data_IF_194815224761
#
_entry.id   IF_194815224761
#
_cell.length_a   1.000
_cell.length_b   1.000
_cell.length_c   1.000
_cell.angle_alpha   90.00
_cell.angle_beta   90.00
_cell.angle_gamma   90.00
#
_symmetry.space_group_name_H-M   'P 1'
#
loop_
_entity.id
_entity.type
_entity.pdbx_description
1 polymer ?
#
# COMPACT_ATOMS: atom_id res chain seq x y z
N UNK A 1 2.10 -0.23 25.80
CA UNK A 1 2.55 -1.34 24.82
C UNK A 1 1.43 -2.37 23.70
N UNK A 2 -0.08 -1.82 23.90
CA UNK A 2 -0.79 -3.11 23.17
C UNK A 2 -0.71 -2.16 21.73
N UNK A 3 -0.72 -0.66 21.22
CA UNK A 3 -0.66 0.02 20.31
C UNK A 3 0.29 -0.18 18.92
N UNK A 4 1.44 -0.27 19.65
CA UNK A 4 2.75 -0.90 18.97
C UNK A 4 3.22 -2.37 18.57
N UNK A 5 2.62 -3.15 19.29
CA UNK A 5 1.40 -4.56 18.92
C UNK A 5 1.36 -4.52 17.37
N UNK A 6 0.17 -3.69 17.29
CA UNK A 6 -0.69 -3.28 15.97
C UNK A 6 0.21 -2.90 15.08
N UNK A 7 1.30 -1.96 15.46
CA UNK A 7 1.83 -1.83 14.08
C UNK A 7 2.83 -2.27 13.48
N UNK A 8 3.34 -3.16 14.28
CA UNK A 8 4.43 -4.07 14.07
C UNK A 8 3.55 -5.33 13.15
N UNK A 9 2.37 -5.79 13.58
CA UNK A 9 1.81 -6.65 12.54
C UNK A 9 1.11 -6.12 11.35
N UNK A 10 0.92 -4.27 11.41
CA UNK A 10 0.95 -3.99 10.02
C UNK A 10 1.92 -3.80 9.28
N UNK A 11 3.43 -3.76 9.84
CA UNK A 11 4.34 -3.68 9.09
C UNK A 11 4.58 -5.02 8.47
N UNK A 12 4.04 -6.31 8.84
CA UNK A 12 5.03 -7.55 8.31
C UNK A 12 3.19 -7.82 7.05
N UNK A 13 2.36 -7.05 7.05
CA UNK A 13 1.60 -6.95 5.84
C UNK A 13 1.93 -6.59 4.46
N UNK A 14 2.71 -5.28 4.90
CA UNK A 14 3.15 -4.22 3.56
C UNK A 14 4.33 -4.71 2.83
N UNK A 15 5.04 -6.12 3.56
CA UNK A 15 6.53 -6.21 3.56
C UNK A 15 7.30 -5.63 4.24
N UNK A 16 8.86 -5.80 4.14
CA UNK A 16 10.10 -5.18 4.97
C UNK A 16 10.36 -3.70 4.56
N UNK A 17 9.56 -3.51 3.15
CA UNK A 17 9.62 -2.26 2.63
C UNK A 17 8.68 -0.89 3.93
N UNK A 18 7.75 -1.38 4.29
CA UNK A 18 6.28 -0.59 4.94
C UNK A 18 7.21 -0.51 6.69
N UNK A 19 7.61 -1.34 6.95
CA UNK A 19 8.59 -0.78 8.57
C UNK A 19 8.98 0.35 8.35
N UNK A 20 9.66 0.30 6.79
CA UNK A 20 10.73 2.19 6.81
C UNK A 20 9.79 3.06 7.01
N UNK A 21 9.12 2.87 6.48
CA UNK A 21 7.82 3.79 6.19
C UNK A 21 7.03 4.14 7.61
N UNK A 22 6.63 3.10 8.29
CA UNK A 22 6.55 3.30 10.05
C UNK A 22 7.13 4.08 11.23
N UNK A 23 8.49 3.61 10.84
CA UNK A 23 9.68 4.36 11.51
C UNK A 23 10.05 5.56 10.89
N UNK A 24 9.75 5.99 9.44
CA UNK A 24 9.83 7.20 8.92
C UNK A 24 8.21 8.38 9.70
N UNK A 25 7.68 7.92 9.50
CA UNK A 25 6.53 8.80 10.17
C UNK A 25 5.64 8.23 11.21
N UNK A 26 6.10 7.11 12.00
CA UNK A 26 5.50 6.95 12.85
C UNK A 26 5.76 7.83 14.33
N UNK A 27 6.10 9.12 14.52
CA UNK A 27 6.22 9.54 15.26
C UNK A 27 4.54 11.00 15.19
N UNK A 28 4.30 11.05 13.50
CA UNK A 28 3.21 11.94 12.85
C UNK A 28 1.81 10.70 13.17
N UNK A 29 1.60 9.86 12.92
CA UNK A 29 1.44 8.97 12.92
C UNK A 29 0.33 9.02 14.55
N UNK A 30 1.42 8.81 15.41
CA UNK A 30 0.83 8.60 16.78
C UNK A 30 0.56 10.07 17.32
N UNK A 31 0.58 10.96 16.39
CA UNK A 31 0.18 12.12 17.00
C UNK A 31 -1.28 12.63 16.48
N UNK A 32 -1.33 12.27 15.22
CA UNK A 32 -2.66 12.11 14.77
C UNK A 32 -4.26 11.66 15.46
N UNK A 33 -3.12 10.20 15.67
CA UNK A 33 -4.07 8.89 16.26
C UNK A 33 -4.55 9.79 18.16
N UNK A 34 -3.69 10.39 18.64
CA UNK A 34 -3.46 11.19 20.06
C UNK A 34 -5.21 12.64 19.46
N UNK A 35 -4.94 12.96 18.40
CA UNK A 35 -5.68 13.84 18.16
C UNK A 35 -6.87 13.73 17.26
N UNK A 36 -7.33 12.89 16.52
CA UNK A 36 -8.01 12.14 16.05
C UNK A 36 -8.21 10.87 16.03
N UNK A 37 -9.22 10.03 16.63
CA UNK A 37 -9.44 8.87 17.21
C UNK A 37 -9.67 8.23 15.51
N UNK A 38 -10.78 8.93 14.83
CA UNK A 38 -11.36 8.43 13.85
C UNK A 38 -11.08 7.95 12.67
N UNK A 39 -9.34 9.09 12.16
CA UNK A 39 -8.40 8.73 11.20
C UNK A 39 -8.07 7.47 11.57
N UNK A 40 -7.79 7.11 13.16
CA UNK A 40 -6.70 5.96 13.32
C UNK A 40 -8.25 4.80 12.95
N UNK A 41 -9.45 4.61 12.81
CA UNK A 41 -10.00 3.50 12.26
C UNK A 41 -10.10 3.60 10.53
N UNK A 42 -10.37 4.60 9.83
CA UNK A 42 -10.16 4.36 8.64
C UNK A 42 -8.64 4.14 7.85
N UNK A 43 -7.51 4.72 8.44
CA UNK A 43 -5.95 4.22 8.51
C UNK A 43 -5.93 2.72 8.93
N UNK A 44 -6.76 2.05 9.77
CA UNK A 44 -6.67 1.06 10.09
C UNK A 44 -7.15 -0.01 9.03
N UNK A 45 -8.56 0.18 8.45
CA UNK A 45 -9.14 -0.11 7.73
C UNK A 45 -8.38 -0.50 6.36
N UNK A 46 -8.14 0.53 6.09
CA UNK A 46 -7.22 0.90 4.84
C UNK A 46 -5.91 -0.32 4.65
N UNK A 47 -5.12 -0.01 6.35
CA UNK A 47 -4.13 -1.31 6.56
C UNK A 47 -4.46 -2.10 6.37
N UNK A 48 -5.68 -3.04 6.56
CA UNK A 48 -6.47 -4.03 6.78
C UNK A 48 -6.71 -4.51 5.27
N UNK A 49 -7.38 -3.45 4.31
CA UNK A 49 -7.62 -4.12 3.34
C UNK A 49 -6.16 -4.67 2.21
N UNK A 50 -4.87 -3.83 2.96
CA UNK A 50 -4.02 -4.29 1.85
C UNK A 50 -3.28 -5.44 2.27
N UNK A 51 -3.54 -5.59 4.11
CA UNK A 51 -2.98 -7.09 5.08
C UNK A 51 -3.61 -8.23 4.60
N UNK A 52 -4.89 -8.20 4.12
CA UNK A 52 -5.82 -9.27 3.49
C UNK A 52 -4.92 -9.88 2.19
N UNK A 53 -4.69 -9.33 1.50
CA UNK A 53 -4.03 -9.19 0.13
C UNK A 53 -2.70 -9.97 0.47
N UNK A 54 -1.71 -10.35 1.25
CA UNK A 54 -1.16 -10.66 1.71
C UNK A 54 -1.08 -12.83 2.27
N UNK A 55 -2.12 -12.44 2.72
CA UNK A 55 -2.22 -14.05 3.29
C UNK A 55 -2.91 -14.56 2.43
N UNK A 56 -3.14 -14.09 1.47
CA UNK A 56 -3.71 -15.34 0.02
C UNK A 56 -2.89 -15.83 -0.90
N UNK A 57 -3.19 -16.60 -1.09
CA UNK A 57 -2.40 -17.88 -1.95
C UNK A 57 -1.02 -17.21 -2.53
N UNK A 58 0.10 -17.91 -2.46
CA UNK A 58 1.21 -17.61 -2.89
C UNK A 58 1.26 -17.73 -4.35
N UNK A 59 2.08 -17.30 -5.46
CA UNK A 59 2.07 -17.68 -6.95
C UNK A 59 1.21 -16.28 -7.50
N UNK A 60 1.07 -16.75 -8.77
CA UNK A 60 0.08 -15.99 -9.99
C UNK A 60 -1.02 -15.28 -9.07
N UNK A 61 -1.96 -16.00 -8.37
CA UNK A 61 -3.35 -15.67 -8.18
C UNK A 61 -3.39 -14.84 -6.99
N UNK A 62 -2.72 -14.64 -6.30
CA UNK A 62 -1.96 -13.97 -4.92
C UNK A 62 -1.47 -12.48 -5.22
N UNK A 63 -0.73 -12.69 -6.10
CA UNK A 63 -0.17 -11.20 -7.15
C UNK A 63 -1.30 -10.48 -7.34
N UNK A 64 -2.38 -11.52 -8.48
CA UNK A 64 -3.25 -10.76 -9.33
C UNK A 64 -4.13 -9.93 -8.20
N UNK A 65 -4.62 -10.55 -7.10
CA UNK A 65 -5.25 -10.08 -6.35
C UNK A 65 -4.48 -8.92 -5.61
N UNK A 66 -3.66 -9.11 -4.99
CA UNK A 66 -2.78 -7.28 -4.96
C UNK A 66 -2.53 -6.56 -5.23
N UNK A 67 -2.20 -6.96 -6.47
CA UNK A 67 -2.72 -5.75 -8.14
C UNK A 67 -3.99 -5.03 -8.21
N UNK A 68 -5.01 -5.83 -8.03
CA UNK A 68 -6.18 -5.14 -7.81
C UNK A 68 -6.48 -4.42 -6.72
N UNK A 69 -6.24 -4.84 -5.55
CA UNK A 69 -6.42 -3.70 -4.21
C UNK A 69 -5.35 -2.92 -4.82
N UNK A 70 -4.10 -2.94 -5.01
CA UNK A 70 -3.39 -1.56 -4.95
C UNK A 70 -3.47 -0.29 -5.94
N UNK A 71 -4.81 -1.17 -7.04
CA UNK A 71 -5.24 -0.43 -8.07
C UNK A 71 -6.47 0.62 -7.89
N UNK A 72 -7.08 0.07 -6.69
CA UNK A 72 -8.31 0.58 -6.26
C UNK A 72 -7.65 2.35 -5.26
N UNK A 73 -6.56 1.86 -4.49
CA UNK A 73 -5.68 2.80 -3.86
C UNK A 73 -5.11 4.07 -4.92
N UNK A 74 -4.62 3.31 -6.11
CA UNK A 74 -4.29 4.45 -7.07
C UNK A 74 -5.49 5.57 -7.66
N UNK A 75 -6.68 4.49 -7.75
CA UNK A 75 -7.84 5.25 -8.21
C UNK A 75 -8.19 6.46 -7.20
N UNK A 76 -8.04 5.90 -5.77
CA UNK A 76 -8.37 6.85 -4.84
C UNK A 76 -7.30 8.12 -5.09
N UNK A 77 -5.91 7.97 -5.12
CA UNK A 77 -4.90 9.04 -4.95
C UNK A 77 -5.28 9.82 -6.09
N UNK A 78 -5.11 9.19 -7.20
CA UNK A 78 -6.04 10.04 -8.52
C UNK A 78 -6.99 11.00 -7.93
N UNK A 79 -8.29 10.56 -7.68
CA UNK A 79 -9.28 11.66 -7.25
C UNK A 79 -9.53 12.49 -6.04
N UNK A 80 -7.98 12.31 -5.35
CA UNK A 80 -8.06 13.17 -4.53
C UNK A 80 -6.29 14.27 -4.57
N UNK A 81 -6.09 14.34 -5.49
CA UNK A 81 -4.63 14.30 -6.24
C UNK A 81 -5.06 16.26 -6.13
N UNK A 82 -4.41 17.45 -5.16
CA UNK A 82 -4.56 18.31 -5.45
C UNK A 82 -3.76 19.57 -6.40
N UNK A 83 -2.67 18.52 -6.91
CA UNK A 83 -1.49 18.56 -7.72
C UNK A 83 -1.30 17.71 -8.76
N UNK A 84 -0.95 18.21 -10.10
CA UNK A 84 -0.54 17.55 -11.45
C UNK A 84 0.23 16.53 -11.51
N UNK A 85 1.03 16.73 -10.65
CA UNK A 85 2.40 16.07 -9.87
C UNK A 85 2.06 14.91 -9.02
N UNK A 86 1.13 14.44 -8.23
CA UNK A 86 0.31 13.51 -7.76
C UNK A 86 -0.71 12.41 -8.56
N UNK A 87 -1.07 13.36 -9.68
CA UNK A 87 -2.10 12.63 -10.21
C UNK A 87 -1.01 11.83 -11.34
N UNK A 88 0.31 12.35 -12.05
CA UNK A 88 0.73 11.95 -12.93
C UNK A 88 1.51 10.78 -12.22
N UNK A 89 1.66 11.08 -11.11
CA UNK A 89 2.73 9.49 -9.64
C UNK A 89 1.49 8.53 -9.82
N UNK A 90 0.31 8.99 -9.60
CA UNK A 90 -0.83 7.80 -9.60
C UNK A 90 -1.29 7.29 -10.89
N UNK A 91 -1.26 7.75 -12.15
CA UNK A 91 -1.09 7.12 -13.16
C UNK A 91 -0.02 5.96 -13.35
N UNK A 92 1.41 6.96 -13.06
CA UNK A 92 2.70 5.79 -13.39
C UNK A 92 2.27 4.52 -12.73
N UNK A 93 1.66 4.75 -11.35
CA UNK A 93 1.45 3.89 -10.31
C UNK A 93 0.64 2.45 -10.91
N UNK A 94 -0.65 2.69 -11.66
CA UNK A 94 -1.65 2.42 -12.45
C UNK A 94 -1.09 1.59 -13.61
N UNK A 95 -0.41 2.12 -14.35
CA UNK A 95 0.04 1.71 -15.25
C UNK A 95 1.06 0.53 -15.07
N UNK A 96 2.38 0.39 -14.43
CA UNK A 96 2.80 -0.62 -13.40
C UNK A 96 2.41 -1.69 -13.20
N UNK A 97 1.14 -1.13 -12.15
CA UNK A 97 0.17 -2.35 -11.32
C UNK A 97 -0.61 -3.32 -12.93
N UNK A 98 -0.46 -2.50 -14.02
CA UNK A 98 -1.16 -3.11 -15.47
C UNK A 98 -0.55 -3.69 -16.12
N UNK A 99 0.89 -3.12 -16.23
CA UNK A 99 1.74 -4.41 -16.71
C UNK A 99 1.83 -5.91 -15.84
N UNK A 100 2.62 -5.38 -14.96
CA UNK A 100 2.65 -6.91 -13.31
C UNK A 100 1.12 -7.32 -13.93
N UNK A 101 -0.08 -7.43 -13.80
CA UNK A 101 -1.22 -8.26 -14.15
C UNK A 101 -1.00 -8.81 -15.34
N UNK A 102 -1.10 -8.27 -16.49
CA UNK A 102 -1.01 -8.92 -18.15
C UNK A 102 0.50 -9.70 -17.95
N UNK A 103 1.55 -9.72 -17.09
CA UNK A 103 2.51 -10.56 -17.10
C UNK A 103 2.24 -12.16 -16.41
N UNK A 104 1.02 -12.20 -15.12
CA UNK A 104 1.38 -13.19 -14.63
C UNK A 104 0.48 -14.36 -15.39
N UNK A 105 -0.37 -14.34 -16.32
CA UNK A 105 -0.48 -15.63 -17.00
C UNK A 105 0.47 -16.06 -17.61
N UNK A 106 1.47 -15.44 -18.12
CA UNK A 106 2.51 -15.82 -18.90
C UNK A 106 3.55 -16.53 -18.14
N UNK A 107 3.91 -15.89 -16.84
CA UNK A 107 4.26 -16.43 -15.45
C UNK A 107 3.82 -17.94 -15.12
N UNK A 108 2.37 -17.90 -15.01
CA UNK A 108 1.65 -19.27 -14.90
C UNK A 108 1.58 -20.50 -15.38
N UNK A 109 2.29 -20.18 -16.75
CA UNK A 109 2.35 -21.01 -17.87
C UNK A 109 4.19 -21.23 -18.28
N UNK A 110 5.06 -21.06 -17.49
CA UNK A 110 6.47 -21.34 -17.47
C UNK A 110 6.51 -22.55 -16.54
N UNK A 111 7.71 -23.40 -16.41
CA UNK A 111 8.02 -24.25 -16.01
C UNK A 111 8.36 -24.00 -14.54
N UNK A 112 8.51 -25.22 -13.71
CA UNK A 112 8.39 -24.82 -12.11
C UNK A 112 9.46 -23.82 -11.31
N UNK A 113 10.70 -23.71 -12.46
CA UNK A 113 12.03 -23.32 -11.59
C UNK A 113 11.82 -21.97 -12.14
N UNK A 114 11.49 -21.34 -13.25
CA UNK A 114 11.41 -20.00 -14.13
C UNK A 114 10.57 -19.16 -13.43
N UNK A 115 9.26 -20.05 -13.50
CA UNK A 115 7.80 -19.61 -12.65
C UNK A 115 8.29 -18.86 -11.09
N UNK A 116 8.65 -20.02 -9.85
CA UNK A 116 9.41 -19.61 -8.71
C UNK A 116 10.47 -18.20 -8.75
N UNK A 117 11.17 -18.07 -9.73
CA UNK A 117 12.13 -16.58 -10.03
C UNK A 117 11.22 -15.68 -10.27
N UNK A 118 10.44 -15.91 -11.52
CA UNK A 118 9.61 -14.66 -11.92
C UNK A 118 8.87 -14.23 -10.60
N UNK A 119 8.25 -14.44 -10.29
CA UNK A 119 7.20 -14.44 -9.15
C UNK A 119 7.96 -13.71 -7.66
N UNK A 120 8.75 -14.50 -7.29
CA UNK A 120 9.46 -13.31 -6.73
C UNK A 120 10.14 -12.18 -6.88
N UNK A 121 10.50 -12.25 -8.12
CA UNK A 121 10.68 -10.86 -8.82
C UNK A 121 9.76 -9.88 -8.33
N UNK A 122 8.48 -10.17 -9.09
CA UNK A 122 6.69 -9.73 -8.96
C UNK A 122 6.82 -9.22 -7.87
N UNK A 123 6.75 -9.91 -6.87
CA UNK A 123 6.51 -9.65 -5.30
C UNK A 123 7.51 -8.58 -4.93
N UNK A 124 8.95 -8.76 -5.31
CA UNK A 124 9.93 -7.73 -4.45
C UNK A 124 9.21 -6.43 -5.33
N UNK A 125 8.76 -6.42 -6.77
CA UNK A 125 8.22 -5.06 -7.16
C UNK A 125 6.59 -4.62 -6.70
N UNK A 126 6.27 -5.68 -6.62
CA UNK A 126 5.05 -5.57 -5.98
C UNK A 126 5.30 -4.33 -4.31
N UNK A 127 5.97 -5.17 -3.90
CA UNK A 127 6.39 -4.62 -2.14
C UNK A 127 6.57 -3.51 -2.71
N UNK A 128 7.47 -2.80 -3.47
CA UNK A 128 7.98 -1.44 -3.63
C UNK A 128 7.19 -0.53 -3.69
N UNK A 129 6.03 -1.04 -4.83
CA UNK A 129 5.05 -0.19 -5.10
C UNK A 129 4.19 0.10 -4.24
N UNK A 130 4.16 -1.37 -3.05
CA UNK A 130 2.83 -1.00 -2.27
C UNK A 130 3.62 -0.28 -1.24
N UNK A 131 4.48 0.25 -1.09
CA UNK A 131 5.47 0.73 -0.16
C UNK A 131 5.21 2.29 -0.49
N UNK A 132 5.48 3.01 -1.78
CA UNK A 132 5.26 3.80 -1.79
C UNK A 132 3.48 4.33 -2.53
N UNK A 133 2.90 3.90 -2.54
CA UNK A 133 1.67 3.87 -2.87
C UNK A 133 0.59 4.17 -1.13
N UNK A 134 1.57 3.56 -0.07
CA UNK A 134 0.94 3.60 0.67
C UNK A 134 1.48 5.16 2.15
N UNK A 135 2.87 5.05 1.26
CA UNK A 135 3.28 6.74 2.30
C UNK A 135 2.70 7.52 1.02
N UNK A 136 1.85 7.77 0.51
CA UNK A 136 1.92 9.00 -0.40
C UNK A 136 0.03 8.93 0.32
N UNK A 137 -0.64 7.84 0.60
CA UNK A 137 -2.33 7.64 1.03
C UNK A 137 -2.20 8.49 2.54
N UNK A 138 -0.81 7.93 3.41
CA UNK A 138 -0.56 8.58 4.28
C UNK A 138 -0.29 9.57 4.56
N UNK A 139 0.55 10.82 3.79
CA UNK A 139 0.70 11.39 3.20
C UNK A 139 -0.30 12.77 3.20
N UNK A 140 -1.38 12.08 1.84
CA UNK A 140 -2.37 13.20 1.92
C UNK A 140 -3.47 12.73 3.15
N UNK A 141 -3.97 11.54 3.61
CA UNK A 141 -4.59 11.56 4.88
C UNK A 141 -3.78 12.16 5.92
N UNK A 142 -2.78 12.45 6.39
CA UNK A 142 -2.30 13.66 6.99
C UNK A 142 -2.31 14.95 7.08
N UNK A 143 -2.24 15.27 5.60
CA UNK A 143 -2.21 16.95 5.56
C UNK A 143 -3.62 17.44 5.30
N UNK A 144 -5.12 16.26 5.05
CA UNK A 144 -6.20 16.39 5.13
C UNK A 144 -6.45 16.64 6.42
N UNK A 145 -6.09 15.89 8.01
CA UNK A 145 -5.84 16.00 9.17
C UNK A 145 -5.38 17.17 9.88
N UNK A 146 -4.44 17.26 8.82
CA UNK A 146 -4.11 18.73 9.95
C UNK A 146 -4.90 20.02 9.27
N UNK A 147 -5.27 20.00 7.98
CA UNK A 147 -6.38 21.16 7.62
C UNK A 147 -7.49 20.90 8.43
N UNK A 148 -7.83 20.34 8.77
CA UNK A 148 -9.72 20.18 9.49
C UNK A 148 -9.30 20.74 11.28
N UNK A 149 -8.28 20.65 11.69
CA UNK A 149 -7.31 20.78 13.17
C UNK A 149 -7.58 22.54 12.88
N UNK A 150 -6.90 22.89 11.62
CA UNK A 150 -6.40 24.47 12.07
C UNK A 150 -8.05 25.26 11.86
N UNK A 151 -9.13 24.54 11.38
CA UNK A 151 -10.56 25.36 10.97
C UNK A 151 -11.30 25.37 11.86
N UNK A 152 -10.73 24.68 13.29
CA UNK A 152 -11.80 25.12 14.33
C UNK A 152 -11.31 26.12 15.47
#
# INVERSE_FOLDING_TARGET
MRRLRTLIKIATVIGPAAVKVLELYGPQIRRLIKENPEFFETFKQRLRSLAGAKKDKSGPAGLARRVETLREQTVYLYGTANNVAAAEQATKWRTELDQMEKVLPVVDTMERRERRAHIRRLESQLDALAAAIVQAVLVDDIEDADIVQDEE
#
